data_IF_917492736760
#
_entry.id   IF_917492736760
#
_cell.length_a   1.000
_cell.length_b   1.000
_cell.length_c   1.000
_cell.angle_alpha   90.00
_cell.angle_beta   90.00
_cell.angle_gamma   90.00
#
_symmetry.space_group_name_H-M   'P 1'
#
loop_
_entity.id
_entity.type
_entity.pdbx_description
1 polymer ?
#
# COMPACT_ATOMS: atom_id res chain seq x y z
N UNK A 1 -21.58 12.10 24.02
CA UNK A 1 -20.64 11.91 22.60
C UNK A 1 -20.01 10.78 22.89
N UNK A 2 -20.23 9.84 22.29
CA UNK A 2 -18.86 8.92 22.10
C UNK A 2 -17.48 9.65 21.38
N UNK A 3 -16.59 9.27 22.72
CA UNK A 3 -15.16 10.14 22.23
C UNK A 3 -14.79 9.15 20.77
N UNK A 4 -14.28 10.15 20.13
CA UNK A 4 -13.56 10.43 18.92
C UNK A 4 -12.36 9.78 19.37
N UNK A 5 -12.16 7.90 18.97
CA UNK A 5 -11.03 7.92 19.80
C UNK A 5 -9.85 8.39 18.68
N UNK A 6 -9.08 8.99 19.41
CA UNK A 6 -7.90 9.63 19.61
C UNK A 6 -6.77 8.82 19.22
N UNK A 7 -6.62 8.61 17.48
CA UNK A 7 -5.69 7.26 16.70
C UNK A 7 -4.41 8.36 17.43
N UNK A 8 -3.45 8.41 18.53
CA UNK A 8 -2.29 8.99 18.89
C UNK A 8 -1.67 7.91 18.34
N UNK A 9 -0.97 6.61 18.49
CA UNK A 9 -0.43 5.77 18.30
C UNK A 9 -0.07 5.55 16.88
N UNK A 10 0.90 5.67 16.37
CA UNK A 10 1.68 5.47 15.34
C UNK A 10 1.33 3.99 15.07
N UNK A 11 0.93 4.06 13.62
CA UNK A 11 0.09 2.76 13.15
C UNK A 11 0.80 1.58 13.18
N UNK A 12 2.32 1.68 13.69
CA UNK A 12 3.56 0.39 13.28
C UNK A 12 3.40 -0.02 14.67
N UNK A 13 3.54 0.82 15.59
CA UNK A 13 3.32 0.47 17.15
C UNK A 13 2.20 -0.42 17.14
N UNK A 14 1.08 -0.16 17.01
CA UNK A 14 -0.26 -0.87 17.35
C UNK A 14 -0.33 -2.08 16.39
N UNK A 15 0.35 -2.53 15.21
CA UNK A 15 0.61 -3.45 14.19
C UNK A 15 1.94 -4.34 15.19
N UNK A 16 2.96 -4.05 15.27
CA UNK A 16 3.47 -4.66 16.42
C UNK A 16 3.42 -5.50 17.66
N UNK A 17 2.23 -4.62 18.23
CA UNK A 17 1.85 -5.06 19.51
C UNK A 17 0.79 -6.41 19.06
N UNK A 18 -0.14 -6.49 18.44
CA UNK A 18 -1.17 -6.99 17.63
C UNK A 18 -0.08 -8.36 16.93
N UNK A 19 0.70 -8.33 16.36
CA UNK A 19 1.59 -9.33 16.04
C UNK A 19 2.33 -9.67 16.71
N UNK A 20 2.95 -9.44 17.80
CA UNK A 20 3.95 -9.86 19.09
C UNK A 20 2.59 -10.91 20.12
N UNK A 21 1.63 -10.34 20.10
CA UNK A 21 0.98 -10.88 21.22
C UNK A 21 0.24 -12.43 20.75
N UNK A 22 0.16 -11.96 19.29
CA UNK A 22 -0.11 -13.24 18.74
C UNK A 22 0.71 -14.64 18.30
N UNK A 23 1.88 -13.94 18.34
CA UNK A 23 3.13 -15.06 18.14
C UNK A 23 2.76 -15.68 20.02
N UNK A 24 3.10 -14.95 20.54
CA UNK A 24 3.20 -15.64 21.85
C UNK A 24 1.81 -16.52 22.34
N UNK A 25 0.35 -16.12 21.47
CA UNK A 25 -0.57 -16.92 21.81
C UNK A 25 -0.38 -18.05 21.21
N UNK A 26 0.25 -18.49 19.98
CA UNK A 26 0.64 -19.62 19.12
C UNK A 26 1.68 -20.39 19.85
N UNK A 27 2.40 -19.61 21.15
CA UNK A 27 3.19 -20.38 21.61
C UNK A 27 4.80 -20.63 21.38
N UNK A 28 5.02 -19.59 20.66
CA UNK A 28 6.30 -18.96 20.46
C UNK A 28 7.24 -18.37 21.46
N UNK A 29 8.57 -18.38 21.65
CA UNK A 29 9.03 -17.91 22.79
C UNK A 29 9.16 -16.18 22.24
N UNK A 30 9.24 -15.95 23.65
CA UNK A 30 9.50 -13.77 23.82
C UNK A 30 10.60 -13.45 22.72
N UNK A 31 11.47 -13.87 22.80
CA UNK A 31 12.01 -13.48 21.37
C UNK A 31 12.04 -14.01 19.74
N UNK A 32 11.84 -14.92 19.75
CA UNK A 32 10.68 -15.19 18.28
C UNK A 32 9.95 -14.43 17.57
N UNK A 33 8.92 -14.48 18.67
CA UNK A 33 7.48 -13.79 18.50
C UNK A 33 8.21 -11.92 18.45
N UNK A 34 8.96 -11.89 19.29
CA UNK A 34 9.45 -10.32 19.16
C UNK A 34 10.20 -9.82 17.37
N UNK A 35 11.41 -10.86 17.71
CA UNK A 35 11.54 -11.20 16.54
C UNK A 35 10.22 -10.90 14.68
N UNK A 36 10.10 -12.02 14.93
CA UNK A 36 8.85 -11.65 13.66
C UNK A 36 7.94 -10.99 13.74
N UNK A 37 7.40 -9.80 14.92
CA UNK A 37 6.22 -8.84 14.74
C UNK A 37 7.23 -7.55 14.84
N UNK A 38 8.78 -7.57 14.70
CA UNK A 38 9.44 -6.40 14.70
C UNK A 38 9.67 -6.51 12.76
N UNK A 39 10.23 -7.71 12.29
CA UNK A 39 9.98 -8.05 11.10
C UNK A 39 9.06 -7.97 9.97
N UNK A 40 7.77 -8.08 10.30
CA UNK A 40 6.47 -7.85 10.01
C UNK A 40 6.07 -6.34 10.09
N UNK A 41 6.60 -5.56 11.06
CA UNK A 41 6.37 -4.20 11.16
C UNK A 41 7.17 -3.51 10.04
N UNK A 42 8.20 -4.13 10.11
CA UNK A 42 9.25 -2.80 9.25
C UNK A 42 8.84 -3.42 7.85
N UNK A 43 8.83 -4.64 7.60
CA UNK A 43 7.92 -4.79 5.81
C UNK A 43 7.21 -4.24 5.72
N UNK A 44 6.34 -3.77 6.77
CA UNK A 44 4.54 -3.24 6.59
C UNK A 44 4.89 -1.81 6.33
N UNK A 45 5.51 -1.35 7.29
CA UNK A 45 6.15 0.47 6.74
C UNK A 45 6.62 0.70 5.80
N UNK A 46 7.80 -0.41 5.04
CA UNK A 46 8.55 -0.08 3.84
C UNK A 46 6.85 0.14 3.19
N UNK A 47 6.01 -1.20 2.74
CA UNK A 47 4.78 -0.61 1.91
C UNK A 47 3.51 0.58 2.03
N UNK A 48 3.42 0.61 3.49
CA UNK A 48 2.76 1.61 3.55
C UNK A 48 3.38 3.11 3.17
N UNK A 49 4.44 3.48 3.95
CA UNK A 49 5.46 4.37 3.36
C UNK A 49 5.36 4.70 1.72
N UNK A 50 6.29 3.54 0.93
CA UNK A 50 5.55 3.50 -0.48
C UNK A 50 3.97 4.00 -0.80
N UNK A 51 3.12 3.45 -0.01
CA UNK A 51 1.85 3.65 -0.89
C UNK A 51 1.28 5.09 -0.27
N UNK A 52 1.83 5.67 0.71
CA UNK A 52 1.17 7.36 1.36
C UNK A 52 1.95 8.19 0.12
N UNK A 53 3.40 7.75 0.56
CA UNK A 53 4.09 8.75 -1.23
C UNK A 53 2.91 8.77 -2.50
N UNK A 54 2.68 7.44 -2.99
CA UNK A 54 1.77 7.33 -4.15
C UNK A 54 0.70 7.40 -4.03
N UNK A 55 0.08 7.32 -3.10
CA UNK A 55 -1.32 8.09 -2.24
C UNK A 55 -1.56 9.74 -3.39
N UNK A 56 -0.54 10.08 -2.49
CA UNK A 56 -0.39 11.60 -2.75
C UNK A 56 0.07 12.19 -3.92
N UNK A 57 0.57 11.78 -4.57
CA UNK A 57 0.89 11.97 -6.29
C UNK A 57 -0.20 11.65 -6.75
N UNK A 58 -0.78 10.26 -6.87
CA UNK A 58 -2.08 10.43 -7.53
C UNK A 58 -3.19 10.41 -6.93
N UNK A 59 -3.57 11.28 -5.91
CA UNK A 59 -4.19 12.30 -5.47
C UNK A 59 -4.35 13.56 -6.36
N UNK A 60 -3.34 14.27 -6.86
CA UNK A 60 -2.80 15.32 -7.58
C UNK A 60 -3.62 14.95 -8.76
N UNK A 61 -2.80 13.93 -9.77
CA UNK A 61 -3.56 13.45 -10.90
C UNK A 61 -5.30 13.26 -10.84
N UNK A 62 -5.96 12.63 -9.79
CA UNK A 62 -7.07 12.75 -9.37
C UNK A 62 -7.92 14.37 -9.40
N UNK A 63 -7.12 14.67 -8.84
CA UNK A 63 -7.92 16.68 -8.88
C UNK A 63 -7.35 17.10 -10.24
N UNK A 64 -6.61 17.05 -11.01
CA UNK A 64 -6.58 17.35 -12.34
C UNK A 64 -7.31 16.55 -13.16
N UNK A 65 -7.84 15.87 -13.26
CA UNK A 65 -8.23 14.71 -14.04
C UNK A 65 -10.43 14.86 -13.73
N UNK A 66 -9.90 15.51 -12.77
CA UNK A 66 -12.26 15.73 -12.21
C UNK A 66 -12.41 14.77 -11.46
N UNK A 67 -11.36 13.72 -11.38
CA UNK A 67 -12.46 12.22 -10.67
C UNK A 67 -13.19 12.55 -9.74
N UNK A 68 -14.21 11.96 -8.87
CA UNK A 68 -14.77 12.38 -8.16
C UNK A 68 -14.25 11.61 -7.10
N UNK A 69 -14.63 12.32 -5.83
CA UNK A 69 -13.51 11.49 -4.99
C UNK A 69 -14.15 10.21 -4.20
N UNK A 70 -15.25 10.20 -4.59
CA UNK A 70 -16.17 8.48 -3.75
C UNK A 70 -15.24 7.53 -5.18
N UNK A 71 -14.78 7.99 -6.13
CA UNK A 71 -14.09 6.94 -6.72
C UNK A 71 -12.57 6.93 -6.76
N UNK A 72 -11.63 7.74 -5.57
CA UNK A 72 -10.90 7.26 -5.56
C UNK A 72 -10.21 6.44 -4.39
N UNK A 73 -11.13 5.56 -4.03
CA UNK A 73 -10.75 4.28 -3.58
C UNK A 73 -10.01 3.00 -4.38
N UNK A 74 -11.14 3.29 -5.39
CA UNK A 74 -10.78 2.24 -7.08
C UNK A 74 -9.32 2.31 -6.88
N UNK A 75 -9.15 4.02 -7.14
CA UNK A 75 -7.57 4.27 -7.96
C UNK A 75 -6.41 3.84 -6.77
N UNK A 76 -6.73 4.41 -5.02
CA UNK A 76 -5.90 3.56 -4.38
C UNK A 76 -5.66 2.13 -4.07
N UNK A 77 -6.60 1.48 -4.38
CA UNK A 77 -6.83 0.02 -4.26
C UNK A 77 -5.74 -0.20 -5.65
N UNK A 78 -5.63 0.27 -6.95
CA UNK A 78 -4.75 0.07 -7.91
C UNK A 78 -3.51 0.12 -8.04
N UNK A 79 -3.14 1.38 -6.84
CA UNK A 79 -2.18 1.83 -6.64
C UNK A 79 -1.39 1.02 -5.79
N UNK A 80 -1.85 0.26 -4.67
CA UNK A 80 -1.72 -0.87 -3.97
C UNK A 80 -1.66 -2.02 -4.65
N UNK A 81 -2.04 -2.57 -5.70
CA UNK A 81 -1.88 -3.42 -6.37
C UNK A 81 -0.85 -3.34 -7.24
N UNK A 82 -0.67 -2.44 -8.02
CA UNK A 82 0.42 -2.03 -8.58
C UNK A 82 2.06 -2.16 -7.54
N UNK A 83 1.94 -1.90 -6.28
CA UNK A 83 3.23 -2.06 -5.62
C UNK A 83 3.44 -3.54 -5.46
N UNK A 84 2.31 -3.97 -4.72
CA UNK A 84 2.17 -5.35 -5.09
C UNK A 84 2.98 -6.44 -5.73
N UNK A 85 2.41 -6.19 -6.98
CA UNK A 85 3.31 -6.54 -8.14
C UNK A 85 4.57 -6.28 -8.26
N UNK A 86 5.11 -5.37 -8.15
CA UNK A 86 6.26 -5.71 -8.69
C UNK A 86 7.40 -5.89 -7.25
N UNK A 87 6.77 -5.58 -5.55
CA UNK A 87 7.60 -6.23 -4.76
C UNK A 87 7.40 -7.82 -4.54
N UNK A 88 6.80 -8.00 -5.57
CA UNK A 88 6.68 -9.98 -5.75
C UNK A 88 7.33 -10.16 -7.61
N UNK A 89 8.18 -9.11 -8.02
CA UNK A 89 8.51 -9.26 -9.22
C UNK A 89 7.69 -9.75 -10.24
N UNK A 90 6.32 -9.03 -10.17
CA UNK A 90 5.34 -10.03 -11.27
C UNK A 90 5.14 -8.52 -12.20
N UNK A 91 6.47 -8.09 -12.64
CA UNK A 91 6.33 -6.84 -13.74
C UNK A 91 4.79 -7.13 -15.40
N UNK A 92 5.31 -8.63 -15.35
CA UNK A 92 4.47 -8.83 -16.36
C UNK A 92 2.79 -9.30 -16.25
N UNK A 93 2.40 -8.82 -14.93
CA UNK A 93 0.79 -8.83 -14.22
C UNK A 93 0.21 -7.11 -14.58
N UNK A 94 0.89 -6.50 -14.98
CA UNK A 94 0.78 -5.27 -14.50
C UNK A 94 -0.26 -4.93 -15.72
N UNK A 95 -0.21 -5.58 -16.86
CA UNK A 95 -1.55 -5.53 -18.15
C UNK A 95 -3.06 -5.97 -17.76
N UNK A 96 -2.52 -7.12 -17.35
CA UNK A 96 -3.62 -8.11 -16.62
C UNK A 96 -4.45 -7.26 -15.35
N UNK A 97 -3.55 -6.44 -15.13
CA UNK A 97 -4.25 -5.91 -13.76
C UNK A 97 -4.49 -4.54 -13.84
N UNK A 98 -3.73 -3.22 -15.27
CA UNK A 98 -4.97 -2.37 -15.68
C UNK A 98 -6.34 -3.00 -15.97
N UNK A 99 -6.47 -4.11 -16.87
CA UNK A 99 -7.29 -4.43 -17.40
C UNK A 99 -8.46 -4.87 -16.59
N UNK A 100 -8.16 -5.18 -15.42
CA UNK A 100 -9.35 -5.85 -14.46
C UNK A 100 -9.74 -4.34 -13.95
N UNK A 101 -8.95 -3.56 -13.85
CA UNK A 101 -9.47 -2.42 -12.39
C UNK A 101 -10.06 -1.24 -13.91
N UNK A 102 -9.82 -1.19 -14.70
CA UNK A 102 -10.83 -0.41 -15.77
C UNK A 102 -12.31 -1.21 -16.07
N UNK A 103 -12.12 -2.46 -16.69
CA UNK A 103 -13.61 -3.10 -16.23
C UNK A 103 -14.28 -3.37 -14.65
N UNK A 104 -13.80 -2.73 -13.90
CA UNK A 104 -14.31 -2.64 -12.66
C UNK A 104 -15.01 -1.08 -12.55
N UNK A 105 -14.47 -0.52 -13.95
CA UNK A 105 -15.24 1.11 -14.04
C UNK A 105 -14.45 2.04 -13.55
N UNK A 106 -13.39 2.16 -13.44
CA UNK A 106 -12.04 2.76 -13.62
C UNK A 106 -11.45 3.49 -15.16
N UNK A 107 -11.24 4.98 -15.31
CA UNK A 107 -10.62 5.91 -16.18
C UNK A 107 -9.36 4.82 -16.71
N UNK A 108 -9.60 4.70 -17.97
CA UNK A 108 -8.51 4.15 -18.59
C UNK A 108 -7.57 4.92 -18.56
N UNK A 109 -7.44 6.40 -18.77
CA UNK A 109 -6.80 7.00 -19.31
C UNK A 109 -6.14 7.80 -18.03
N UNK A 110 -6.69 7.59 -16.99
CA UNK A 110 -5.93 8.09 -15.79
C UNK A 110 -5.72 6.41 -15.17
N UNK A 111 -5.61 5.55 -15.37
CA UNK A 111 -5.23 4.09 -14.98
C UNK A 111 -3.82 4.06 -15.59
N UNK A 112 -3.94 4.46 -17.28
CA UNK A 112 -2.86 4.35 -17.99
C UNK A 112 -1.71 5.51 -17.45
N UNK A 113 -1.95 6.74 -16.35
CA UNK A 113 -1.26 7.79 -16.60
C UNK A 113 -0.55 7.15 -15.02
N UNK A 114 -1.42 6.94 -14.44
CA UNK A 114 -0.72 6.43 -13.23
C UNK A 114 0.00 5.30 -12.83
N UNK A 115 0.17 4.41 -14.39
CA UNK A 115 1.24 3.28 -14.48
C UNK A 115 2.59 3.55 -14.77
N UNK A 116 2.45 4.35 -16.16
CA UNK A 116 3.13 5.43 -16.62
C UNK A 116 4.16 6.09 -15.36
N UNK A 117 3.75 6.85 -14.41
CA UNK A 117 4.30 7.75 -13.72
C UNK A 117 4.49 6.65 -12.40
N UNK A 118 4.23 5.50 -12.50
CA UNK A 118 4.70 4.10 -11.68
C UNK A 118 6.45 4.02 -11.87
N UNK A 119 6.49 3.50 -13.71
CA UNK A 119 7.22 3.05 -13.95
C UNK A 119 8.41 3.63 -14.29
N UNK A 120 7.76 4.80 -14.34
CA UNK A 120 9.33 6.33 -14.47
C UNK A 120 9.88 6.57 -13.55
N UNK A 121 9.19 6.78 -12.04
CA UNK A 121 10.03 7.04 -10.52
C UNK A 121 11.11 6.35 -10.09
N UNK A 122 12.31 6.78 -10.09
CA UNK A 122 13.50 6.39 -9.72
C UNK A 122 13.50 5.83 -8.42
N UNK A 123 12.76 6.30 -7.46
CA UNK A 123 12.32 5.65 -5.58
C UNK A 123 12.10 4.57 -5.85
N UNK A 124 11.34 4.12 -7.22
CA UNK A 124 10.40 2.59 -7.24
C UNK A 124 11.32 1.65 -6.91
N UNK A 125 12.68 1.60 -7.51
CA UNK A 125 13.67 0.83 -7.43
C UNK A 125 13.94 0.37 -5.99
N UNK A 126 14.21 1.68 -5.02
CA UNK A 126 14.57 1.93 -3.65
C UNK A 126 14.08 1.31 -3.04
N UNK A 127 12.41 0.88 -3.42
CA UNK A 127 11.72 0.51 -2.45
C UNK A 127 11.21 -1.20 -3.05
N UNK A 128 11.69 -1.49 -4.23
CA UNK A 128 11.68 -2.62 -4.73
C UNK A 128 12.85 -3.48 -4.37
N UNK A 129 14.03 -3.35 -4.29
CA UNK A 129 15.01 -3.40 -3.66
C UNK A 129 15.12 -4.47 -2.28
N UNK A 130 14.96 -5.14 -1.68
CA UNK A 130 15.08 -5.55 -0.32
C UNK A 130 15.23 -7.30 -0.27
#
# INVERSE_FOLDING_TARGET
>A
MPKKRIETGNSDTRYYSKLYQRYVNEGYSEATAHGMALEATCSRAKGVGAFMIFKKIVQRILVDRGINSIRWGGYYSYVNALISAVKKDRLTYIPALKKQFVEKGLDSKVVDEITKLFGSNPRYSEFTKA
#
